data_IF_892766023216
#
_entry.id   IF_892766023216
#
_cell.length_a   1.000
_cell.length_b   1.000
_cell.length_c   1.000
_cell.angle_alpha   90.00
_cell.angle_beta   90.00
_cell.angle_gamma   90.00
#
_symmetry.space_group_name_H-M   'P 1'
#
loop_
_entity.id
_entity.type
_entity.pdbx_description
1 polymer ?
#
# COMPACT_ATOMS: atom_id res chain seq x y z
N UNK A 1 -0.27 -5.15 20.37
CA UNK A 1 -0.25 -5.78 19.02
C UNK A 1 -1.53 -5.01 18.62
N UNK A 2 -1.05 -4.66 17.44
CA UNK A 2 -1.39 -3.45 16.36
C UNK A 2 -1.59 -3.85 14.78
N UNK A 3 -2.98 -4.02 14.41
CA UNK A 3 -3.33 -4.31 12.91
C UNK A 3 -3.59 -3.12 11.80
N UNK A 4 -3.00 -2.29 11.12
CA UNK A 4 -2.59 -1.53 10.46
C UNK A 4 -3.67 -1.64 9.24
N UNK A 5 -4.72 -0.95 9.27
CA UNK A 5 -5.93 -0.93 7.96
C UNK A 5 -5.53 -0.10 6.98
N UNK A 6 -5.85 0.34 5.48
CA UNK A 6 -5.51 0.94 4.38
C UNK A 6 -5.62 1.86 4.95
N UNK A 7 -6.66 3.03 5.30
CA UNK A 7 -6.33 4.32 5.38
C UNK A 7 -5.08 4.50 6.20
N UNK A 8 -5.07 3.69 7.52
CA UNK A 8 -3.96 4.26 8.60
C UNK A 8 -2.88 4.66 7.50
N UNK A 9 -2.53 3.09 6.57
CA UNK A 9 -1.23 3.29 5.75
C UNK A 9 -0.94 4.18 4.49
N UNK A 10 -2.48 4.80 4.14
CA UNK A 10 -2.42 5.34 3.18
C UNK A 10 -2.05 7.14 3.68
N UNK A 11 -2.97 7.24 4.96
CA UNK A 11 -2.48 8.67 5.62
C UNK A 11 -0.85 8.82 5.97
N UNK A 12 -0.23 7.19 6.39
CA UNK A 12 0.92 7.33 6.48
C UNK A 12 2.17 7.22 5.52
N UNK A 13 2.07 7.26 4.55
CA UNK A 13 2.62 7.25 2.82
C UNK A 13 2.40 7.92 2.50
N UNK A 14 1.24 9.03 2.14
CA UNK A 14 0.76 10.07 1.32
C UNK A 14 1.32 11.27 2.48
N UNK A 15 2.23 12.07 2.16
CA UNK A 15 2.51 13.21 3.45
C UNK A 15 1.21 14.55 2.76
N UNK A 16 0.60 14.62 1.69
CA UNK A 16 -0.47 15.28 1.56
C UNK A 16 -1.87 14.89 2.09
N UNK A 17 -1.82 13.56 2.58
CA UNK A 17 -2.92 12.82 3.50
C UNK A 17 -3.72 14.02 5.02
N UNK A 18 -4.21 14.29 4.94
CA UNK A 18 -4.38 15.91 6.32
C UNK A 18 -4.25 14.86 7.36
N UNK A 19 -4.15 13.89 7.44
CA UNK A 19 -4.14 12.84 8.58
C UNK A 19 -2.78 12.30 8.63
N UNK A 20 -1.79 12.58 7.95
CA UNK A 20 -0.57 12.25 7.83
C UNK A 20 0.36 12.78 9.28
N UNK A 21 -0.11 13.90 9.37
CA UNK A 21 1.26 14.30 11.04
C UNK A 21 0.33 13.51 11.95
N UNK A 22 -0.65 13.13 12.11
CA UNK A 22 -1.56 12.29 12.72
C UNK A 22 -1.33 11.17 13.34
N UNK A 23 -1.11 10.68 12.40
CA UNK A 23 -0.38 8.84 12.24
C UNK A 23 0.73 8.81 12.65
N UNK A 24 1.86 9.77 12.05
CA UNK A 24 3.23 9.67 12.27
C UNK A 24 3.17 9.64 13.88
N UNK A 25 2.70 10.58 14.68
CA UNK A 25 2.98 10.47 15.85
C UNK A 25 2.05 9.37 16.47
N UNK A 26 1.07 9.16 16.35
CA UNK A 26 0.42 7.65 16.76
C UNK A 26 1.23 6.29 16.61
N UNK A 27 1.57 6.45 15.19
CA UNK A 27 2.66 5.32 15.48
C UNK A 27 3.83 5.21 16.10
N UNK A 28 4.73 6.40 16.20
CA UNK A 28 5.68 6.60 17.15
C UNK A 28 5.23 6.04 18.22
N UNK A 29 4.34 6.59 19.29
CA UNK A 29 3.72 6.27 20.67
C UNK A 29 3.61 4.80 20.82
N UNK A 30 2.90 4.19 19.73
CA UNK A 30 2.33 2.58 19.35
C UNK A 30 3.35 1.36 19.37
N UNK A 31 4.37 2.19 19.07
CA UNK A 31 5.78 1.40 18.63
C UNK A 31 5.43 0.26 17.89
N UNK A 32 7.09 -0.29 17.61
CA UNK A 32 7.10 -1.75 16.02
C UNK A 32 7.14 -2.88 16.67
N UNK A 33 6.82 -3.84 15.80
CA UNK A 33 6.29 -3.69 14.95
C UNK A 33 4.75 -3.85 15.17
N UNK A 34 4.08 -3.41 13.62
CA UNK A 34 3.05 -3.10 13.79
C UNK A 34 2.42 -4.27 11.99
N UNK A 35 1.09 -5.04 12.54
CA UNK A 35 0.83 -6.09 11.67
C UNK A 35 0.36 -5.49 10.49
N UNK A 36 0.06 -6.04 9.06
CA UNK A 36 -0.62 -6.00 8.25
C UNK A 36 -0.66 -6.87 7.55
N UNK A 37 -1.82 -6.92 6.39
CA UNK A 37 -1.95 -7.84 5.40
C UNK A 37 -1.79 -7.77 3.79
N UNK A 38 -2.08 -8.57 2.78
CA UNK A 38 -2.07 -8.44 1.40
C UNK A 38 -3.35 -7.39 0.88
N UNK A 39 -4.14 -7.84 1.92
CA UNK A 39 -5.14 -7.25 1.32
C UNK A 39 -5.15 -5.62 1.32
N UNK A 40 -4.79 -5.47 2.72
CA UNK A 40 -4.78 -3.78 3.19
C UNK A 40 -3.42 -3.01 2.10
N UNK A 41 -1.80 -4.04 1.82
CA UNK A 41 -0.96 -3.37 0.80
C UNK A 41 -1.83 -3.19 -0.38
N UNK A 42 -1.89 -3.99 -0.54
CA UNK A 42 -3.11 -4.41 -2.41
C UNK A 42 -3.36 -2.85 -2.65
N UNK A 43 -5.06 -2.53 -1.72
CA UNK A 43 -5.69 -1.32 -1.58
C UNK A 43 -4.98 0.01 -1.04
N UNK A 44 -3.97 0.12 -0.51
CA UNK A 44 -2.95 1.20 0.21
C UNK A 44 -2.30 1.65 -1.75
N UNK A 45 -1.62 0.52 -2.61
CA UNK A 45 -0.81 1.09 -3.57
C UNK A 45 -2.04 1.31 -4.70
N UNK A 46 -3.16 0.86 -4.75
CA UNK A 46 -4.21 1.33 -5.64
C UNK A 46 -4.91 2.65 -5.16
N UNK A 47 -4.82 3.17 -4.18
CA UNK A 47 -5.22 4.28 -3.62
C UNK A 47 -4.42 5.32 -3.69
N UNK A 48 -3.04 5.07 -3.15
CA UNK A 48 -1.83 6.11 -3.53
C UNK A 48 -2.13 6.42 -5.48
N UNK A 49 -1.79 5.19 -6.02
CA UNK A 49 -1.94 5.45 -7.30
C UNK A 49 -2.96 6.23 -8.16
N UNK A 50 -4.14 5.73 -7.53
CA UNK A 50 -5.44 6.64 -7.91
C UNK A 50 -5.24 8.28 -7.57
N UNK A 51 -4.50 8.25 -6.43
CA UNK A 51 -4.58 10.15 -6.05
C UNK A 51 -3.33 10.54 -6.63
N UNK A 52 -2.24 10.30 -7.67
CA UNK A 52 -1.28 10.45 -8.26
C UNK A 52 -0.01 10.56 -7.31
N UNK A 53 0.14 9.57 -6.31
CA UNK A 53 1.58 8.74 -5.87
C UNK A 53 1.56 8.08 -6.58
N UNK A 54 3.21 8.07 -5.99
CA UNK A 54 3.98 6.84 -7.05
C UNK A 54 3.29 5.41 -6.33
N UNK A 55 2.85 4.60 -7.13
CA UNK A 55 2.06 2.92 -6.37
C UNK A 55 2.48 2.19 -6.94
N UNK A 56 3.98 2.10 -6.74
CA UNK A 56 5.19 1.36 -6.80
C UNK A 56 4.96 -0.35 -5.71
N UNK A 57 5.81 -1.02 -5.81
CA UNK A 57 5.39 -2.04 -4.77
C UNK A 57 5.58 -1.88 -3.65
N UNK A 58 3.75 -2.25 -2.75
CA UNK A 58 3.63 -2.02 -1.50
C UNK A 58 4.88 -2.03 -0.38
N UNK A 59 5.84 -3.45 -0.57
CA UNK A 59 6.53 -4.03 0.51
C UNK A 59 7.77 -2.93 0.24
N UNK A 60 8.00 -2.25 -0.82
CA UNK A 60 9.27 -1.57 -0.99
C UNK A 60 8.61 -0.22 -0.37
N UNK A 61 7.69 0.29 -0.97
CA UNK A 61 7.37 1.56 -0.31
C UNK A 61 7.24 1.45 1.28
N UNK A 62 6.71 0.78 2.28
CA UNK A 62 6.64 0.40 3.46
C UNK A 62 8.29 0.34 4.06
N UNK A 63 9.23 -0.45 3.17
CA UNK A 63 10.56 -0.79 3.59
C UNK A 63 11.44 0.61 3.18
N UNK A 64 11.10 1.47 2.94
CA UNK A 64 11.62 2.83 2.27
C UNK A 64 11.08 4.00 3.49
N UNK A 65 10.25 4.01 3.64
CA UNK A 65 9.68 4.89 4.73
C UNK A 65 9.58 4.42 6.28
N UNK A 66 9.54 3.06 6.50
CA UNK A 66 9.82 2.73 8.01
C UNK A 66 10.33 1.27 8.05
N UNK A 67 11.75 0.80 7.52
CA UNK A 67 12.17 -0.53 7.15
C UNK A 67 11.96 -1.22 9.02
N UNK A 68 11.79 -2.40 8.67
CA UNK A 68 11.64 -3.31 9.73
C UNK A 68 10.40 -2.69 10.76
N UNK A 69 9.45 -1.77 10.35
CA UNK A 69 8.18 -1.63 11.46
C UNK A 69 7.46 -2.16 11.36
N UNK A 70 7.06 -2.83 9.93
CA UNK A 70 5.87 -3.42 9.92
C UNK A 70 6.12 -4.99 9.60
N UNK A 71 5.54 -5.76 9.76
CA UNK A 71 5.15 -7.35 10.28
C UNK A 71 4.21 -7.69 9.14
N UNK A 72 4.47 -8.29 7.85
CA UNK A 72 3.57 -8.85 6.79
C UNK A 72 2.87 -9.89 7.59
N UNK A 73 1.52 -10.26 7.69
CA UNK A 73 0.98 -11.45 7.60
C UNK A 73 0.34 -12.13 6.55
N UNK A 74 1.32 -13.31 5.91
CA UNK A 74 0.28 -13.80 4.64
C UNK A 74 -1.01 -14.31 5.26
N UNK A 75 -1.77 -13.96 3.79
CA UNK A 75 -3.55 -14.75 4.32
C UNK A 75 -3.10 -16.55 4.79
N UNK A 76 -3.66 -16.78 5.84
CA UNK A 76 -3.95 -18.58 6.17
C UNK A 76 -4.73 -18.95 5.67
N UNK A 77 -4.30 -19.74 4.30
CA UNK A 77 -5.19 -20.43 3.30
C UNK A 77 -6.08 -21.37 4.19
N UNK A 78 -7.46 -20.97 4.02
CA UNK A 78 -8.29 -21.64 4.44
C UNK A 78 -9.88 -21.17 4.34
N UNK A 79 -9.71 -19.21 4.54
CA UNK A 79 -11.00 -18.00 4.80
C UNK A 79 -10.88 -17.94 3.33
N UNK A 80 -12.08 -18.40 2.33
CA UNK A 80 -12.56 -17.84 1.26
C UNK A 80 -13.49 -16.36 1.40
N UNK A 81 -12.82 -15.29 0.97
CA UNK A 81 -13.44 -14.31 1.03
C UNK A 81 -14.44 -14.29 -0.18
N UNK A 82 -15.64 -13.96 -0.23
CA UNK A 82 -16.52 -13.55 -1.48
C UNK A 82 -15.91 -12.98 -2.67
N UNK A 83 -15.27 -13.95 -3.61
CA UNK A 83 -14.28 -13.24 -4.56
C UNK A 83 -14.77 -11.92 -5.58
N UNK A 84 -16.13 -11.73 -5.38
CA UNK A 84 -16.29 -10.18 -6.06
C UNK A 84 -15.56 -9.29 -6.18
N UNK A 85 -15.32 -8.64 -5.04
CA UNK A 85 -14.80 -7.30 -4.63
C UNK A 85 -13.39 -7.09 -4.83
N UNK A 86 -12.59 -7.89 -4.15
CA UNK A 86 -10.80 -7.88 -5.02
C UNK A 86 -10.55 -7.98 -5.96
N UNK A 87 -10.95 -9.14 -6.66
CA UNK A 87 -10.83 -9.02 -8.26
C UNK A 87 -10.95 -8.81 -9.18
N UNK A 88 -11.91 -7.65 -9.39
CA UNK A 88 -12.17 -6.58 -9.95
C UNK A 88 -11.70 -5.30 -9.88
N UNK A 89 -10.97 -4.74 -8.76
CA UNK A 89 -9.83 -3.58 -8.49
C UNK A 89 -8.26 -4.36 -8.87
N UNK A 90 -7.87 -5.37 -8.83
CA UNK A 90 -6.26 -5.86 -9.49
C UNK A 90 -6.18 -6.00 -10.63
N UNK A 91 -7.52 -6.05 -11.53
CA UNK A 91 -6.97 -6.27 -12.93
C UNK A 91 -6.55 -5.07 -13.61
N UNK A 92 -7.04 -3.68 -13.12
CA UNK A 92 -6.44 -2.24 -13.31
C UNK A 92 -5.05 -1.97 -13.20
N UNK A 93 -4.80 -2.94 -12.01
CA UNK A 93 -3.23 -2.41 -11.10
C UNK A 93 -2.14 -2.84 -11.84
N UNK A 94 -2.03 -4.24 -12.43
CA UNK A 94 -1.11 -4.70 -13.53
C UNK A 94 -0.39 -5.06 -14.57
N UNK A 95 -1.54 -4.02 -14.88
CA UNK A 95 -1.91 -3.92 -16.58
C UNK A 95 -1.24 -2.43 -17.13
N UNK A 96 -0.37 -2.09 -17.62
CA UNK A 96 0.18 -0.60 -18.75
C UNK A 96 0.71 0.31 -17.92
N UNK A 97 1.71 0.14 -17.43
CA UNK A 97 2.68 1.19 -17.99
C UNK A 97 3.10 1.72 -19.49
N UNK A 98 2.83 2.88 -19.67
CA UNK A 98 2.88 2.79 -21.79
C UNK A 98 4.70 2.63 -21.17
N UNK A 99 4.84 1.72 -22.24
CA UNK A 99 6.83 1.47 -22.96
C UNK A 99 7.29 2.78 -23.04
N UNK A 100 8.09 3.29 -22.43
CA UNK A 100 9.37 4.30 -22.98
C UNK A 100 9.69 3.92 -24.35
N UNK A 101 9.40 4.63 -25.71
CA UNK A 101 10.21 4.58 -26.23
C UNK A 101 11.16 5.70 -27.16
N UNK A 102 11.93 5.98 -26.23
CA UNK A 102 13.04 6.50 -27.22
C UNK A 102 13.04 6.21 -28.73
N UNK A 103 12.88 6.93 -29.70
CA UNK A 103 12.86 6.72 -30.72
C UNK A 103 13.13 7.65 -32.02
N UNK A 104 14.49 7.84 -31.99
CA UNK A 104 15.08 8.83 -33.31
C UNK A 104 14.37 8.58 -34.29
N UNK A 105 14.26 9.70 -35.02
CA UNK A 105 14.57 10.59 -36.74
C UNK A 105 13.39 11.33 -37.17
N UNK A 106 13.87 12.07 -38.19
CA UNK A 106 13.26 12.97 -39.05
C UNK A 106 12.55 13.95 -38.60
#
# INVERSE_FOLDING_TARGET
>A
MVIVDTGSLVAYLSQRDKYHAWICNQLEYIGFPLLTCEAVLTETCFLIGRNGGDAGDPIEMLNRVAPDSFRFIPRIRGHQPTDAKIRERSHIACGQLPATNDGIAA
#
